data_IF_020709972554
#
_entry.id   IF_020709972554
#
_cell.length_a   1.000
_cell.length_b   1.000
_cell.length_c   1.000
_cell.angle_alpha   90.00
_cell.angle_beta   90.00
_cell.angle_gamma   90.00
#
_symmetry.space_group_name_H-M   'P 1'
#
loop_
_entity.id
_entity.type
_entity.pdbx_description
1 polymer ?
#
# COMPACT_ATOMS: atom_id res chain seq x y z
N UNK A 1 38.60 18.73 12.79
CA UNK A 1 38.42 19.64 11.42
C UNK A 1 38.45 18.84 9.94
N UNK A 2 37.63 17.46 9.94
CA UNK A 2 37.40 17.26 8.63
C UNK A 2 35.90 17.96 8.10
N UNK A 3 36.43 18.39 6.97
CA UNK A 3 35.29 19.34 6.17
C UNK A 3 35.09 18.35 5.17
N UNK A 4 33.72 17.74 5.25
CA UNK A 4 33.27 16.49 4.51
C UNK A 4 31.94 16.59 4.39
N UNK A 5 31.43 17.81 4.30
CA UNK A 5 29.73 18.20 3.83
C UNK A 5 30.25 18.22 2.55
N UNK A 6 29.74 17.22 2.43
CA UNK A 6 29.34 16.85 1.00
C UNK A 6 28.53 17.87 0.51
N UNK A 7 28.87 18.63 -1.15
CA UNK A 7 28.19 20.08 -1.11
C UNK A 7 26.97 19.40 -1.67
N UNK A 8 25.62 19.24 -1.13
CA UNK A 8 24.21 18.77 -1.48
C UNK A 8 24.08 20.41 -2.10
N UNK A 9 23.70 20.47 -3.41
CA UNK A 9 23.04 21.48 -3.92
C UNK A 9 22.41 22.05 -3.63
N UNK A 10 22.74 23.56 -4.34
CA UNK A 10 21.26 24.77 -3.60
C UNK A 10 20.30 24.56 -3.56
N UNK A 11 19.64 25.26 -2.44
CA UNK A 11 17.95 24.77 -2.00
C UNK A 11 17.01 24.34 -3.73
N UNK A 12 17.82 25.11 -4.46
CA UNK A 12 17.09 24.70 -6.08
C UNK A 12 16.90 23.25 -6.33
N UNK A 13 17.83 22.34 -5.67
CA UNK A 13 18.15 21.16 -6.36
C UNK A 13 17.54 19.57 -5.18
N UNK A 14 16.76 20.23 -4.18
CA UNK A 14 15.84 19.92 -3.05
C UNK A 14 14.31 19.16 -4.07
N UNK A 15 14.35 18.01 -3.80
CA UNK A 15 12.56 17.42 -4.23
C UNK A 15 11.74 18.06 -3.06
N UNK A 16 10.60 18.84 -3.25
CA UNK A 16 9.49 18.59 -2.76
C UNK A 16 8.19 17.92 -3.13
N UNK A 17 8.50 16.87 -2.25
CA UNK A 17 7.21 15.77 -2.32
C UNK A 17 5.63 16.34 -1.50
N UNK A 18 5.78 17.78 -1.41
CA UNK A 18 4.50 18.32 -0.83
C UNK A 18 3.83 18.86 -1.89
N UNK A 19 4.49 19.88 -3.08
CA UNK A 19 3.97 20.20 -4.67
C UNK A 19 3.27 19.14 -5.60
N UNK A 20 2.32 20.17 -5.37
CA UNK A 20 0.96 19.98 -6.10
C UNK A 20 1.19 18.98 -7.59
N UNK A 21 2.18 19.24 -8.19
CA UNK A 21 2.86 18.37 -9.24
C UNK A 21 3.23 17.13 -9.01
N UNK A 22 3.82 16.59 -7.19
CA UNK A 22 4.05 15.29 -7.42
C UNK A 22 2.58 14.70 -6.85
N UNK A 23 1.95 15.15 -6.66
CA UNK A 23 0.40 14.22 -6.51
C UNK A 23 -0.31 13.98 -7.82
N UNK A 24 -0.18 15.17 -8.85
CA UNK A 24 -0.88 15.18 -10.28
C UNK A 24 -0.09 13.71 -10.81
N UNK A 25 1.44 14.20 -10.96
CA UNK A 25 2.31 13.04 -11.26
C UNK A 25 3.58 12.95 -10.99
N UNK A 26 4.00 12.15 -10.23
CA UNK A 26 5.11 12.24 -9.44
C UNK A 26 6.40 11.74 -10.58
N UNK A 27 6.00 11.07 -11.29
CA UNK A 27 6.98 10.12 -12.36
C UNK A 27 8.25 11.11 -12.96
N UNK A 28 7.82 12.52 -13.67
CA UNK A 28 9.12 13.32 -13.55
C UNK A 28 10.16 13.82 -12.59
N UNK A 29 9.57 13.81 -11.66
CA UNK A 29 10.58 14.49 -10.41
C UNK A 29 11.21 12.84 -9.97
N UNK A 30 10.61 11.79 -10.01
CA UNK A 30 11.12 10.68 -9.72
C UNK A 30 12.34 10.17 -10.87
N UNK A 31 12.09 10.72 -11.88
CA UNK A 31 13.38 10.24 -13.23
C UNK A 31 14.43 10.89 -12.82
N UNK A 32 14.23 12.85 -12.40
CA UNK A 32 15.23 13.84 -12.26
C UNK A 32 15.98 13.32 -11.10
N UNK A 33 15.11 12.32 -10.06
CA UNK A 33 15.97 11.88 -9.15
C UNK A 33 16.65 11.22 -9.31
N UNK A 34 16.36 9.93 -10.08
CA UNK A 34 17.46 8.53 -10.80
C UNK A 34 18.50 9.29 -10.91
N UNK A 35 18.30 9.72 -11.85
CA UNK A 35 19.19 10.34 -13.20
C UNK A 35 20.23 11.49 -12.49
N UNK A 36 20.08 12.20 -11.50
CA UNK A 36 20.96 13.39 -10.92
C UNK A 36 21.44 12.95 -10.06
N UNK A 37 21.18 11.98 -9.73
CA UNK A 37 21.36 11.38 -7.94
C UNK A 37 21.22 10.31 -7.84
N UNK A 38 22.47 9.33 -6.85
CA UNK A 38 22.20 8.15 -6.43
C UNK A 38 21.33 7.92 -5.21
N UNK A 39 21.81 9.42 -4.39
CA UNK A 39 21.24 9.77 -3.12
C UNK A 39 20.63 11.29 -2.58
N UNK A 40 19.38 11.87 -2.98
CA UNK A 40 19.13 13.18 -2.83
C UNK A 40 18.65 13.03 -0.84
N UNK A 41 18.36 14.55 -0.69
CA UNK A 41 17.76 14.76 0.22
C UNK A 41 16.19 15.93 -0.36
N UNK A 42 15.29 15.65 0.49
CA UNK A 42 14.05 16.16 0.50
C UNK A 42 14.50 17.33 0.98
N UNK A 43 13.19 18.66 0.71
CA UNK A 43 12.98 19.80 1.10
C UNK A 43 12.90 19.90 3.44
N UNK A 44 12.30 18.44 3.36
CA UNK A 44 12.33 17.88 5.06
C UNK A 44 13.61 17.22 5.80
N UNK A 45 14.38 17.41 4.84
CA UNK A 45 15.79 16.74 4.88
C UNK A 45 16.21 15.21 4.99
N UNK A 46 14.62 14.17 4.41
CA UNK A 46 14.75 13.28 4.55
C UNK A 46 15.41 12.58 3.21
N UNK A 47 15.96 11.40 3.26
CA UNK A 47 17.42 11.07 1.91
C UNK A 47 16.22 10.38 1.02
N UNK A 48 16.28 10.31 0.07
CA UNK A 48 15.66 9.82 -1.11
C UNK A 48 16.53 9.09 -1.71
N UNK A 49 16.13 7.55 -1.95
CA UNK A 49 17.32 6.70 -2.67
C UNK A 49 15.67 6.22 -3.89
N UNK A 50 16.29 6.47 -5.30
CA UNK A 50 15.73 5.99 -6.43
C UNK A 50 16.18 5.41 -7.19
N UNK A 51 17.46 4.83 -7.44
CA UNK A 51 17.67 3.44 -8.55
C UNK A 51 17.72 2.39 -7.77
N UNK A 52 17.15 1.56 -8.97
CA UNK A 52 16.85 -0.02 -8.14
C UNK A 52 17.30 -0.82 -7.69
N UNK A 53 18.71 -0.49 -7.61
CA UNK A 53 20.16 -1.65 -7.17
C UNK A 53 20.18 -1.09 -5.50
N UNK A 54 19.91 0.01 -5.82
CA UNK A 54 20.38 0.59 -4.20
C UNK A 54 18.58 0.49 -3.16
N UNK A 55 17.86 0.54 -4.04
CA UNK A 55 16.59 0.40 -2.52
C UNK A 55 16.43 -1.31 -3.08
N UNK A 56 16.32 -1.90 -4.06
CA UNK A 56 16.42 -3.54 -3.70
C UNK A 56 17.28 -4.21 -2.60
N UNK A 57 18.56 -3.28 -2.92
CA UNK A 57 19.57 -3.34 -1.84
C UNK A 57 19.14 -3.59 -0.17
N UNK A 58 18.51 -1.86 0.06
CA UNK A 58 17.63 -1.20 1.46
C UNK A 58 17.05 -2.14 1.61
N UNK A 59 15.95 -2.35 0.98
CA UNK A 59 14.55 -3.22 1.51
C UNK A 59 15.38 -4.39 1.85
N UNK A 60 16.37 -4.97 1.48
CA UNK A 60 16.68 -6.60 1.90
C UNK A 60 17.68 -6.42 3.06
N UNK A 61 18.09 -5.00 3.30
CA UNK A 61 19.10 -5.36 4.80
C UNK A 61 18.50 -5.23 5.90
N UNK A 62 19.17 -5.22 6.65
CA UNK A 62 18.49 -5.45 8.37
C UNK A 62 18.96 -4.23 9.05
N UNK A 63 20.14 -3.43 8.31
CA UNK A 63 21.00 -2.95 8.87
C UNK A 63 19.83 -1.11 9.04
N UNK A 64 18.80 -0.91 8.19
CA UNK A 64 18.30 0.38 8.41
C UNK A 64 17.09 0.10 10.00
N UNK A 65 17.05 0.55 10.75
CA UNK A 65 15.36 -0.13 11.32
C UNK A 65 14.66 0.47 10.91
N UNK A 66 13.32 -0.23 10.64
CA UNK A 66 11.92 0.02 10.38
C UNK A 66 11.39 0.87 11.39
N UNK A 67 11.38 0.98 12.64
CA UNK A 67 10.99 1.52 13.94
C UNK A 67 11.41 2.83 14.05
N UNK A 68 10.25 4.10 13.82
CA UNK A 68 10.32 5.09 13.56
C UNK A 68 10.75 5.47 15.10
N UNK A 69 10.08 5.19 16.03
CA UNK A 69 10.18 5.90 17.39
C UNK A 69 11.88 5.99 17.08
N UNK A 70 12.54 5.54 16.79
CA UNK A 70 14.30 5.67 17.04
C UNK A 70 14.85 7.07 16.31
N UNK A 71 14.28 7.85 15.62
CA UNK A 71 14.28 9.30 14.89
C UNK A 71 14.09 10.08 15.92
N UNK A 72 14.74 11.40 15.51
CA UNK A 72 14.57 12.64 16.30
C UNK A 72 13.65 12.96 16.08
N UNK A 73 12.71 12.91 14.69
CA UNK A 73 11.75 13.81 14.22
C UNK A 73 10.26 12.97 14.97
N UNK A 74 10.44 11.51 15.16
CA UNK A 74 9.41 10.88 16.54
C UNK A 74 9.06 11.58 17.90
N UNK A 75 10.66 11.01 18.57
CA UNK A 75 10.84 12.27 19.60
C UNK A 75 10.12 13.76 19.88
N UNK A 76 10.31 14.51 18.89
CA UNK A 76 9.66 15.59 18.56
C UNK A 76 8.05 15.52 18.58
N UNK A 77 7.25 14.57 18.06
CA UNK A 77 6.30 14.35 18.28
C UNK A 77 5.72 13.83 19.47
N UNK A 78 6.22 13.24 19.57
CA UNK A 78 6.35 11.84 21.32
C UNK A 78 5.14 12.85 22.09
N UNK A 79 5.46 14.29 22.44
CA UNK A 79 5.06 15.17 23.34
C UNK A 79 3.04 15.60 23.09
N UNK A 80 2.79 15.12 21.37
CA UNK A 80 1.60 15.23 21.00
C UNK A 80 0.70 14.10 20.81
N UNK A 81 1.23 12.83 21.16
CA UNK A 81 0.83 11.49 20.45
C UNK A 81 1.10 10.50 21.67
N UNK A 82 2.10 11.03 22.91
CA UNK A 82 2.40 10.30 23.84
C UNK A 82 1.25 9.42 24.54
N UNK A 83 0.84 8.37 25.13
CA UNK A 83 -0.15 7.87 25.80
C UNK A 83 -1.49 7.99 24.82
N UNK A 84 -1.16 8.06 23.71
CA UNK A 84 -2.47 7.96 22.96
C UNK A 84 -2.79 6.41 22.59
N UNK A 85 -3.86 6.15 22.70
CA UNK A 85 -4.12 4.20 22.18
C UNK A 85 -3.68 4.50 20.76
N UNK A 86 -3.34 5.66 19.55
CA UNK A 86 -2.65 5.11 18.47
C UNK A 86 -0.99 5.31 18.55
N UNK A 87 -0.13 5.47 19.11
CA UNK A 87 1.01 5.47 19.98
C UNK A 87 1.23 3.77 20.28
N UNK A 88 0.92 3.70 21.27
CA UNK A 88 0.13 2.30 21.53
C UNK A 88 0.20 0.86 20.77
N UNK A 89 -0.70 1.28 19.68
CA UNK A 89 -1.14 0.63 19.03
C UNK A 89 0.13 0.19 17.49
N UNK A 90 0.18 1.15 17.33
CA UNK A 90 1.64 1.28 16.37
C UNK A 90 2.78 1.00 16.45
N UNK A 91 3.06 0.94 17.73
CA UNK A 91 4.65 -0.11 18.48
C UNK A 91 4.19 -1.25 18.49
N UNK A 92 3.00 -2.09 18.03
CA UNK A 92 2.33 -3.37 17.93
C UNK A 92 2.48 -3.60 16.39
N UNK A 93 2.65 -2.84 15.64
CA UNK A 93 2.70 -3.04 14.34
C UNK A 93 4.05 -3.82 13.69
N UNK A 94 3.76 -5.18 13.08
CA UNK A 94 4.93 -5.59 12.72
C UNK A 94 5.52 -4.78 11.76
N UNK A 95 4.67 -3.99 10.88
CA UNK A 95 5.68 -3.13 10.06
C UNK A 95 6.48 -2.43 10.24
N UNK A 96 6.55 -2.00 11.89
CA UNK A 96 7.19 -1.07 12.26
C UNK A 96 8.71 -1.61 13.23
N UNK A 97 8.25 -2.82 13.15
CA UNK A 97 9.22 -3.60 14.43
C UNK A 97 10.15 -4.29 13.23
N UNK A 98 11.29 -4.86 14.38
CA UNK A 98 12.89 -5.30 13.94
C UNK A 98 12.72 -6.95 14.14
N UNK A 99 13.39 -7.72 14.01
CA UNK A 99 13.28 -9.25 14.74
C UNK A 99 14.23 -8.72 15.58
N UNK A 100 13.76 -9.60 16.88
CA UNK A 100 12.95 -10.81 16.42
C UNK A 100 11.64 -10.61 16.89
N UNK A 101 11.13 -9.37 17.46
CA UNK A 101 9.69 -9.07 17.33
C UNK A 101 8.66 -9.40 16.08
N UNK A 102 9.51 -8.57 14.93
CA UNK A 102 8.72 -8.87 13.59
C UNK A 102 8.75 -10.28 13.28
N UNK A 103 9.67 -11.05 13.22
CA UNK A 103 10.02 -12.47 13.17
C UNK A 103 8.59 -13.34 13.42
N UNK A 104 8.82 -13.31 15.10
CA UNK A 104 7.67 -13.50 15.43
C UNK A 104 6.04 -13.34 15.47
N UNK A 105 5.65 -12.15 15.00
CA UNK A 105 4.32 -11.43 14.61
C UNK A 105 3.83 -12.09 13.23
N UNK A 106 5.10 -11.84 12.59
CA UNK A 106 5.01 -12.29 11.04
C UNK A 106 4.88 -13.71 11.01
N UNK A 107 5.22 -14.77 11.65
CA UNK A 107 5.16 -16.03 11.74
C UNK A 107 4.00 -16.08 12.27
N UNK A 108 2.94 -15.81 13.24
CA UNK A 108 1.80 -15.83 13.40
C UNK A 108 0.55 -15.34 11.96
N UNK A 109 0.92 -14.27 12.05
CA UNK A 109 0.07 -13.78 10.58
C UNK A 109 0.44 -14.49 9.00
N UNK A 110 1.27 -14.94 8.91
CA UNK A 110 2.11 -15.84 7.59
C UNK A 110 0.69 -16.87 7.71
N UNK A 111 0.18 -17.80 8.88
CA UNK A 111 -1.10 -18.60 8.81
C UNK A 111 -2.48 -18.59 7.38
N UNK A 112 -2.75 -17.12 7.88
CA UNK A 112 -3.68 -16.44 6.98
C UNK A 112 -3.70 -16.73 5.65
N UNK A 113 -2.29 -16.28 5.10
CA UNK A 113 -1.93 -15.38 4.01
C UNK A 113 -0.93 -16.97 3.32
N UNK A 114 -1.39 -18.32 3.80
CA UNK A 114 -0.63 -19.26 3.05
C UNK A 114 -1.67 -19.34 1.54
N UNK A 115 -0.76 -20.06 0.30
CA UNK A 115 -1.44 -20.15 -0.85
C UNK A 115 -2.67 -21.01 -1.06
N UNK A 116 -3.08 -22.02 -0.30
CA UNK A 116 -4.06 -22.93 -0.15
C UNK A 116 -5.06 -21.94 0.29
N UNK A 117 -4.60 -20.68 1.10
CA UNK A 117 -5.92 -20.42 1.78
C UNK A 117 -6.40 -19.25 1.29
N UNK A 118 -5.44 -18.85 0.36
CA UNK A 118 -5.65 -17.55 -0.64
C UNK A 118 -6.60 -17.83 -1.51
N UNK A 119 -5.99 -19.34 -2.45
CA UNK A 119 -6.79 -19.95 -3.67
C UNK A 119 -7.90 -20.50 -3.38
N UNK A 120 -8.33 -21.05 -2.20
CA UNK A 120 -9.95 -20.95 -1.66
C UNK A 120 -10.58 -19.60 -1.53
N UNK A 121 -10.16 -18.11 -1.46
CA UNK A 121 -10.80 -17.43 -1.54
C UNK A 121 -11.52 -16.61 -2.83
N UNK A 122 -11.05 -17.34 -3.61
CA UNK A 122 -11.13 -16.65 -5.08
C UNK A 122 -12.92 -17.01 -5.03
N UNK A 123 -13.56 -18.08 -4.82
CA UNK A 123 -15.51 -18.10 -5.41
C UNK A 123 -15.71 -17.08 -4.51
N UNK A 124 -15.16 -16.59 -3.13
CA UNK A 124 -15.53 -15.39 -2.09
C UNK A 124 -15.43 -14.24 -3.30
N UNK A 125 -14.13 -14.25 -3.17
CA UNK A 125 -13.87 -12.52 -4.37
C UNK A 125 -14.83 -12.32 -5.29
N UNK A 126 -14.77 -13.85 -5.98
CA UNK A 126 -15.60 -14.02 -7.24
C UNK A 126 -17.21 -13.05 -7.04
N UNK A 127 -17.93 -13.61 -6.01
CA UNK A 127 -19.41 -13.04 -5.86
C UNK A 127 -19.39 -12.03 -5.77
N UNK A 128 -18.38 -11.40 -4.62
CA UNK A 128 -17.89 -10.08 -4.35
C UNK A 128 -18.36 -8.76 -5.01
N UNK A 129 -17.54 -9.54 -6.05
CA UNK A 129 -17.04 -8.46 -7.32
C UNK A 129 -18.37 -8.47 -8.56
N UNK A 130 -19.07 -9.93 -8.73
CA UNK A 130 -20.29 -9.62 -9.33
C UNK A 130 -21.46 -8.79 -8.99
N UNK A 131 -21.38 -9.17 -7.36
CA UNK A 131 -21.94 -8.36 -6.42
C UNK A 131 -22.61 -6.51 -6.57
N UNK A 132 -21.57 -6.17 -6.54
CA UNK A 132 -20.76 -4.77 -6.70
C UNK A 132 -21.11 -4.30 -8.11
N UNK A 133 -20.60 -5.36 -9.41
CA UNK A 133 -20.79 -5.38 -10.62
C UNK A 133 -22.19 -4.80 -10.80
N UNK A 134 -22.96 -6.01 -10.42
CA UNK A 134 -24.78 -6.18 -11.10
C UNK A 134 -25.56 -4.65 -10.08
N UNK A 135 -24.69 -3.93 -8.94
CA UNK A 135 -24.93 -2.83 -8.46
C UNK A 135 -25.09 -1.73 -9.45
N UNK A 136 -23.68 -1.29 -10.38
CA UNK A 136 -23.53 -0.57 -11.09
C UNK A 136 -24.70 -0.38 -12.25
N UNK A 137 -24.58 0.77 -13.16
CA UNK A 137 -25.60 1.05 -13.86
C UNK A 137 -25.24 0.25 -15.83
N UNK A 138 -25.91 -0.61 -15.99
CA UNK A 138 -25.45 -1.05 -17.10
C UNK A 138 -24.92 -0.31 -18.50
N UNK A 139 -25.57 1.15 -18.28
CA UNK A 139 -25.45 2.55 -19.24
C UNK A 139 -25.83 3.54 -18.47
N UNK A 140 -24.74 4.51 -18.35
CA UNK A 140 -24.11 5.59 -18.13
C UNK A 140 -22.93 5.91 -17.17
N UNK A 141 -22.93 6.67 -16.30
CA UNK A 141 -21.98 7.19 -15.45
C UNK A 141 -22.00 6.36 -13.80
N UNK A 142 -20.56 6.20 -13.26
CA UNK A 142 -20.54 5.64 -11.81
C UNK A 142 -19.07 5.82 -11.67
N UNK A 143 -18.66 5.98 -9.96
CA UNK A 143 -17.73 6.16 -9.27
C UNK A 143 -17.05 4.80 -9.68
N UNK A 144 -16.07 4.27 -10.30
CA UNK A 144 -15.29 3.42 -9.61
C UNK A 144 -15.17 3.03 -8.47
N UNK A 145 -14.12 4.66 -7.96
CA UNK A 145 -13.63 4.26 -6.69
C UNK A 145 -14.67 4.15 -5.35
N UNK A 146 -15.56 4.66 -5.58
CA UNK A 146 -16.85 4.63 -4.05
C UNK A 146 -17.66 3.10 -4.58
N UNK A 147 -17.93 3.28 -5.65
CA UNK A 147 -19.19 2.12 -6.20
C UNK A 147 -18.48 0.61 -5.95
N UNK A 148 -17.08 0.41 -6.36
CA UNK A 148 -16.64 -0.79 -6.59
C UNK A 148 -15.24 -1.09 -5.94
N UNK A 149 -14.08 -0.50 -6.47
CA UNK A 149 -13.06 -0.52 -6.22
C UNK A 149 -12.55 -0.67 -4.26
N UNK A 150 -13.59 0.60 -3.80
CA UNK A 150 -13.33 0.86 -2.68
C UNK A 150 -14.10 -0.35 -1.30
N UNK A 151 -15.06 -0.98 -2.03
CA UNK A 151 -16.25 -1.68 -1.47
C UNK A 151 -15.39 -3.20 -1.36
N UNK A 152 -14.55 -3.35 -2.19
CA UNK A 152 -14.41 -5.05 -3.05
C UNK A 152 -13.29 -5.78 -1.71
N UNK A 153 -12.18 -4.71 -1.74
CA UNK A 153 -11.01 -5.35 -0.33
C UNK A 153 -11.36 -5.08 0.74
N UNK A 154 -12.08 -4.03 1.02
CA UNK A 154 -12.90 -4.34 2.38
C UNK A 154 -13.43 -5.39 2.77
N UNK A 155 -14.32 -5.35 2.14
CA UNK A 155 -15.46 -6.75 2.34
C UNK A 155 -14.20 -8.26 2.54
N UNK A 156 -13.57 -8.35 1.30
CA UNK A 156 -12.69 -9.44 1.38
C UNK A 156 -11.51 -9.51 2.70
N UNK A 157 -11.32 -8.11 2.72
CA UNK A 157 -10.53 -8.25 4.46
C UNK A 157 -11.03 -8.67 5.33
N UNK A 158 -12.64 -7.93 5.55
CA UNK A 158 -13.43 -8.34 6.82
C UNK A 158 -13.45 -9.69 6.53
N UNK A 159 -13.60 -10.49 5.65
CA UNK A 159 -14.10 -12.18 5.32
C UNK A 159 -12.83 -13.09 5.94
N UNK A 160 -11.57 -12.68 5.70
CA UNK A 160 -10.21 -13.02 5.60
C UNK A 160 -10.13 -12.76 6.95
N UNK A 161 -10.47 -12.16 8.30
CA UNK A 161 -10.25 -11.62 9.75
C UNK A 161 -11.31 -12.15 10.51
N UNK A 162 -12.64 -12.74 9.28
CA UNK A 162 -13.56 -12.81 10.45
C UNK A 162 -15.12 -12.30 10.80
N UNK A 163 -15.20 -10.61 10.28
CA UNK A 163 -15.69 -9.64 10.68
C UNK A 163 -16.77 -9.15 9.85
N UNK A 164 -17.90 -8.75 10.49
CA UNK A 164 -18.79 -8.53 9.93
C UNK A 164 -18.48 -7.64 8.35
N UNK A 165 -19.16 -8.14 7.66
CA UNK A 165 -19.02 -6.96 6.10
C UNK A 165 -19.80 -5.89 6.43
N UNK A 166 -21.21 -5.67 6.89
CA UNK A 166 -22.59 -5.01 7.15
C UNK A 166 -21.18 -3.80 7.44
N UNK A 167 -20.47 -3.69 8.61
CA UNK A 167 -19.96 -2.34 9.27
C UNK A 167 -19.01 -2.15 8.57
N UNK A 168 -19.42 -1.94 6.56
CA UNK A 168 -17.87 -1.43 5.65
C UNK A 168 -18.08 0.16 6.12
N UNK A 169 -18.98 0.85 6.21
CA UNK A 169 -19.19 2.24 6.53
C UNK A 169 -18.00 2.90 7.51
N UNK A 170 -18.25 1.92 8.63
CA UNK A 170 -17.72 2.64 9.76
C UNK A 170 -16.07 2.26 9.85
N UNK A 171 -16.01 1.12 9.29
CA UNK A 171 -14.37 0.78 9.26
C UNK A 171 -13.57 1.20 8.24
N UNK A 172 -13.64 1.61 7.12
CA UNK A 172 -13.59 2.41 6.42
C UNK A 172 -12.96 3.96 6.80
N UNK A 173 -14.02 4.65 7.56
CA UNK A 173 -13.50 5.78 8.04
C UNK A 173 -12.45 5.46 9.08
N UNK A 174 -12.22 4.66 10.09
CA UNK A 174 -11.16 4.38 10.87
C UNK A 174 -10.01 4.15 10.03
N UNK A 175 -10.00 3.27 8.96
CA UNK A 175 -9.04 2.68 8.10
C UNK A 175 -8.46 4.17 7.48
N UNK A 176 -9.32 5.16 6.79
CA UNK A 176 -8.96 5.90 6.19
C UNK A 176 -8.02 7.22 7.18
N UNK A 177 -8.25 7.20 8.72
CA UNK A 177 -7.70 8.09 9.39
C UNK A 177 -6.57 7.63 9.80
N UNK A 178 -6.46 6.04 9.86
CA UNK A 178 -5.39 5.53 10.51
C UNK A 178 -4.55 5.15 8.97
N UNK A 179 -4.83 5.06 8.08
CA UNK A 179 -3.86 5.46 7.00
C UNK A 179 -2.79 6.31 6.60
N UNK A 180 -3.16 7.83 7.35
CA UNK A 180 -2.78 9.04 7.45
C UNK A 180 -0.77 8.37 8.48
N UNK A 181 -1.08 7.34 9.37
CA UNK A 181 0.42 6.93 10.28
C UNK A 181 1.46 6.59 9.03
N UNK A 182 1.01 6.23 7.93
CA UNK A 182 2.28 6.25 6.82
C UNK A 182 2.42 7.37 6.19
N UNK A 183 1.87 8.12 6.20
CA UNK A 183 2.34 9.37 5.92
C UNK A 183 3.10 10.34 6.28
N UNK A 184 4.20 11.21 5.12
CA UNK A 184 5.28 11.61 6.02
C UNK A 184 5.04 13.14 6.79
N UNK A 185 3.97 13.85 5.82
CA UNK A 185 3.26 14.66 6.82
C UNK A 185 1.90 14.77 6.97
N UNK A 186 1.65 15.30 8.46
CA UNK A 186 0.78 14.98 9.45
C UNK A 186 0.04 16.50 9.89
N UNK A 187 -0.93 16.75 9.54
CA UNK A 187 -1.03 18.00 10.90
C UNK A 187 -2.08 17.19 12.14
N UNK A 188 -2.01 18.28 12.94
CA UNK A 188 -2.32 17.55 14.79
C UNK A 188 -3.48 17.01 14.54
N UNK A 189 -4.72 17.94 13.37
CA UNK A 189 -6.11 17.43 13.49
C UNK A 189 -6.07 15.80 13.08
N UNK A 190 -5.14 15.10 12.08
CA UNK A 190 -5.09 14.30 11.32
C UNK A 190 -4.58 12.89 12.35
N UNK A 191 -3.67 13.63 13.15
CA UNK A 191 -3.61 12.61 14.57
C UNK A 191 -4.16 12.51 15.85
N UNK A 192 -4.83 13.44 15.94
CA UNK A 192 -6.20 13.02 16.87
C UNK A 192 -7.19 12.57 16.46
N UNK A 193 -7.69 12.64 14.94
CA UNK A 193 -8.32 11.65 14.44
C UNK A 193 -7.98 10.08 14.22
N UNK A 194 -6.57 10.36 14.11
CA UNK A 194 -6.48 8.86 13.72
C UNK A 194 -6.70 8.01 15.67
N UNK A 195 -5.47 9.11 16.37
CA UNK A 195 -5.92 8.36 18.07
C UNK A 195 -7.34 7.75 17.46
N UNK A 196 -8.67 8.96 17.81
CA UNK A 196 -10.08 8.27 18.02
C UNK A 196 -10.20 6.80 16.99
N UNK A 197 -9.86 7.14 15.82
CA UNK A 197 -10.02 5.96 15.13
C UNK A 197 -9.41 4.75 15.93
N UNK A 198 -8.39 4.65 16.24
CA UNK A 198 -7.71 3.81 16.81
C UNK A 198 -8.31 2.96 17.88
N UNK A 199 -8.66 4.03 18.58
CA UNK A 199 -9.62 3.45 19.78
C UNK A 199 -11.21 2.62 19.83
N UNK A 200 -11.63 3.41 18.84
CA UNK A 200 -12.78 2.84 18.41
C UNK A 200 -12.55 1.49 17.80
N UNK A 201 -12.01 1.67 16.61
CA UNK A 201 -11.29 0.17 16.35
C UNK A 201 -11.39 -0.85 17.22
N UNK A 202 -10.03 -0.50 17.98
CA UNK A 202 -9.89 -1.74 19.04
C UNK A 202 -10.92 -2.02 20.13
N UNK A 203 -11.93 -0.89 20.44
CA UNK A 203 -12.79 -1.29 20.50
C UNK A 203 -14.13 -2.64 20.16
N UNK A 204 -14.11 -2.05 19.18
CA UNK A 204 -14.70 -2.97 17.88
C UNK A 204 -14.31 -4.14 18.00
N UNK A 205 -13.04 -4.29 17.65
CA UNK A 205 -12.65 -5.79 17.51
C UNK A 205 -12.16 -6.46 18.78
N UNK A 206 -12.16 -5.71 19.98
CA UNK A 206 -12.27 -6.75 21.20
C UNK A 206 -13.58 -7.09 21.19
N UNK A 207 -14.27 -6.89 20.86
CA UNK A 207 -16.17 -7.66 21.16
C UNK A 207 -16.16 -8.56 19.64
N UNK A 208 -15.70 -8.40 19.14
CA UNK A 208 -15.06 -10.07 18.46
C UNK A 208 -14.22 -11.02 18.24
N UNK A 209 -13.22 -10.31 19.23
CA UNK A 209 -12.27 -11.21 19.59
C UNK A 209 -12.89 -12.02 21.30
N UNK A 210 -13.47 -11.57 21.97
CA UNK A 210 -14.58 -11.98 22.67
C UNK A 210 -15.36 -13.48 22.01
N UNK A 211 -16.15 -12.86 20.97
CA UNK A 211 -17.13 -14.07 20.49
C UNK A 211 -15.87 -15.02 19.69
N UNK A 212 -15.14 -14.73 18.93
CA UNK A 212 -14.90 -15.57 18.52
C UNK A 212 -13.88 -16.72 19.37
N UNK A 213 -13.53 -16.43 20.81
CA UNK A 213 -12.78 -16.72 21.78
C UNK A 213 -14.09 -18.42 22.64
N UNK A 214 -15.18 -17.20 22.46
CA UNK A 214 -16.36 -18.58 22.87
C UNK A 214 -16.53 -18.99 21.58
N UNK A 215 -16.85 -19.11 20.66
CA UNK A 215 -17.46 -19.68 19.16
C UNK A 215 -16.26 -20.96 18.69
N UNK A 216 -14.75 -21.00 19.35
CA UNK A 216 -13.92 -21.11 18.73
C UNK A 216 -13.71 -21.49 16.88
N UNK A 217 -13.96 -20.65 16.26
CA UNK A 217 -13.84 -20.13 14.77
C UNK A 217 -12.29 -20.76 14.24
N UNK A 218 -12.47 -21.50 13.32
CA UNK A 218 -11.59 -21.71 12.40
C UNK A 218 -11.30 -20.59 11.36
N UNK A 219 -10.71 -19.85 11.68
CA UNK A 219 -10.46 -18.54 10.54
C UNK A 219 -9.13 -17.63 11.03
N UNK A 220 -8.53 -16.57 10.61
CA UNK A 220 -7.02 -15.82 11.15
C UNK A 220 -7.12 -15.45 12.23
N UNK A 221 -8.43 -14.39 12.93
CA UNK A 221 -8.68 -14.29 13.92
C UNK A 221 -9.17 -15.27 15.11
N UNK A 222 -9.96 -16.38 14.80
CA UNK A 222 -9.66 -18.03 15.36
C UNK A 222 -8.09 -18.54 15.99
N UNK A 223 -6.98 -18.09 14.87
CA UNK A 223 -5.98 -18.82 15.39
C UNK A 223 -5.34 -17.35 15.79
N UNK A 224 -5.17 -16.60 16.03
CA UNK A 224 -4.38 -15.21 16.41
C UNK A 224 -4.89 -15.29 17.94
N UNK A 225 -6.25 -15.68 18.40
CA UNK A 225 -6.73 -15.92 19.49
C UNK A 225 -6.21 -17.13 20.32
N UNK A 226 -6.19 -18.04 19.53
CA UNK A 226 -5.39 -19.01 19.96
C UNK A 226 -4.12 -18.90 20.40
N UNK A 227 -3.00 -18.18 19.40
CA UNK A 227 -1.94 -17.78 20.37
C UNK A 227 -1.36 -16.54 21.26
N UNK A 228 -2.70 -16.14 21.85
CA UNK A 228 -3.16 -15.41 22.49
C UNK A 228 -2.78 -16.01 23.64
N UNK A 229 -4.24 -17.11 23.41
CA UNK A 229 -4.42 -17.69 24.53
C UNK A 229 -3.38 -18.91 25.35
N UNK A 230 -2.60 -19.46 24.22
CA UNK A 230 -1.02 -19.84 24.76
C UNK A 230 0.30 -19.21 25.25
N UNK A 231 -0.33 -17.60 25.17
CA UNK A 231 1.21 -16.72 25.60
C UNK A 231 2.00 -16.38 24.30
N UNK A 232 1.87 -16.88 23.48
CA UNK A 232 2.76 -16.24 22.00
C UNK A 232 2.64 -15.17 21.20
N UNK A 233 1.40 -14.14 22.14
CA UNK A 233 1.09 -13.14 21.68
C UNK A 233 0.15 -12.32 22.61
N UNK A 234 0.43 -11.15 22.83
CA UNK A 234 -0.05 -10.16 24.13
C UNK A 234 -1.26 -9.60 23.61
N UNK A 235 -2.31 -9.07 24.28
CA UNK A 235 -3.50 -8.65 24.05
C UNK A 235 -3.00 -7.15 22.30
N UNK A 236 -2.40 -6.52 23.33
CA UNK A 236 -1.90 -5.05 22.33
C UNK A 236 -1.16 -5.23 20.99
N UNK A 237 -0.77 -6.59 21.10
CA UNK A 237 -0.14 -7.33 20.09
C UNK A 237 -1.03 -7.80 18.85
N UNK A 238 -2.18 -8.57 19.56
CA UNK A 238 -3.42 -9.01 18.70
C UNK A 238 -4.01 -8.21 18.06
N UNK A 239 -4.17 -6.62 18.95
CA UNK A 239 -5.24 -5.69 18.21
C UNK A 239 -4.12 -5.19 17.27
N UNK A 240 -2.89 -4.72 17.77
CA UNK A 240 -2.09 -3.97 16.85
C UNK A 240 -2.26 -4.40 15.64
N UNK A 241 -1.80 -5.57 15.56
CA UNK A 241 -1.39 -6.63 14.35
C UNK A 241 -3.40 -6.89 13.13
N UNK A 242 -4.23 -6.59 14.15
CA UNK A 242 -5.57 -7.05 13.38
C UNK A 242 -6.09 -5.80 12.64
N UNK A 243 -5.67 -4.87 13.23
CA UNK A 243 -5.86 -3.17 12.98
C UNK A 243 -4.63 -3.09 11.67
N UNK A 244 -3.98 -3.42 11.95
CA UNK A 244 -2.69 -3.07 11.10
C UNK A 244 -2.87 -4.24 9.28
N UNK A 245 -3.21 -5.04 9.60
CA UNK A 245 -3.97 -5.81 8.38
C UNK A 245 -5.40 -5.72 7.93
N UNK A 246 -6.24 -5.23 8.89
CA UNK A 246 -6.82 -4.72 8.30
C UNK A 246 -7.06 -3.22 6.93
N UNK A 247 -6.12 -2.54 7.89
CA UNK A 247 -5.69 -0.89 7.16
C UNK A 247 -4.76 -1.40 6.29
N UNK A 248 -3.91 -1.95 6.34
CA UNK A 248 -3.12 -2.16 5.09
C UNK A 248 -3.67 -3.58 4.04
N UNK A 249 -4.17 -4.06 4.20
CA UNK A 249 -4.96 -5.04 3.07
C UNK A 249 -6.37 -4.49 2.09
N UNK A 250 -6.90 -3.25 2.34
CA UNK A 250 -7.97 -2.79 1.92
C UNK A 250 -7.71 -1.71 0.59
N UNK A 251 -6.94 -0.61 1.48
CA UNK A 251 -6.29 0.45 0.80
C UNK A 251 -5.43 0.73 -0.01
N UNK A 252 -4.19 -0.30 -0.32
CA UNK A 252 -3.33 -0.58 -1.10
C UNK A 252 -3.95 -1.52 -2.49
N UNK A 253 -5.11 -2.18 -2.17
CA UNK A 253 -5.80 -3.12 -3.28
C UNK A 253 -6.75 -2.15 -3.90
N UNK A 254 -7.15 -1.23 -3.12
CA UNK A 254 -8.28 -0.16 -3.32
C UNK A 254 -7.15 0.89 -4.86
N UNK A 255 -6.07 0.93 -4.37
CA UNK A 255 -5.66 2.14 -5.15
C UNK A 255 -5.05 1.16 -6.29
N UNK A 256 -4.69 0.23 -6.12
CA UNK A 256 -4.07 -0.95 -7.01
C UNK A 256 -4.82 -1.40 -8.06
N UNK A 257 -6.75 -1.58 -8.12
CA UNK A 257 -7.72 -1.49 -8.95
C UNK A 257 -7.90 -0.37 -9.59
N UNK A 258 -8.13 0.94 -9.03
CA UNK A 258 -8.12 2.00 -9.03
C UNK A 258 -7.09 2.81 -10.39
N UNK A 259 -5.80 3.11 -10.05
CA UNK A 259 -4.75 3.27 -10.46
C UNK A 259 -4.18 2.06 -11.55
N UNK A 260 -4.90 1.10 -11.85
CA UNK A 260 -4.42 -0.02 -12.71
C UNK A 260 -5.47 -0.13 -14.14
N UNK A 261 -6.72 0.12 -13.68
CA UNK A 261 -7.79 0.51 -14.86
C UNK A 261 -7.78 1.97 -15.41
N UNK A 262 -7.63 2.91 -14.82
CA UNK A 262 -7.44 4.17 -15.47
C UNK A 262 -5.70 4.00 -16.18
N UNK A 263 -4.63 3.27 -16.39
CA UNK A 263 -3.72 3.04 -16.71
C UNK A 263 -4.11 2.03 -18.21
N UNK A 264 -4.97 1.28 -17.80
CA UNK A 264 -5.41 0.69 -19.27
C UNK A 264 -5.78 1.03 -20.16
N UNK A 265 -7.31 2.40 -19.07
CA UNK A 265 -7.99 3.30 -20.10
C UNK A 265 -7.43 3.85 -21.27
N UNK A 266 -6.10 4.31 -20.73
CA UNK A 266 -4.82 5.18 -21.39
C UNK A 266 -4.00 4.90 -21.90
N UNK A 267 -3.99 3.16 -22.04
CA UNK A 267 -3.26 2.63 -23.05
C UNK A 267 -4.22 2.41 -23.69
N UNK A 268 -5.02 2.05 -24.87
CA UNK A 268 -6.17 1.03 -25.68
C UNK A 268 -5.70 0.15 -26.39
N UNK A 269 -4.33 0.16 -26.86
CA UNK A 269 -3.62 -1.27 -27.48
C UNK A 269 -3.39 -2.08 -26.49
N UNK A 270 -3.04 -2.12 -25.57
CA UNK A 270 -2.90 -2.68 -23.87
C UNK A 270 -3.69 -2.99 -23.72
N UNK A 271 -5.53 -2.50 -23.35
CA UNK A 271 -6.81 -2.75 -22.97
C UNK A 271 -6.93 -3.65 -24.02
N UNK A 272 -6.95 -3.69 -25.23
CA UNK A 272 -7.79 -4.46 -26.51
C UNK A 272 -6.89 -5.98 -26.60
N UNK A 273 -5.34 -5.84 -26.21
CA UNK A 273 -5.04 -7.00 -26.38
C UNK A 273 -5.08 -7.84 -24.37
N UNK A 274 -5.50 -7.13 -23.47
CA UNK A 274 -5.90 -7.77 -22.87
C UNK A 274 -7.51 -8.21 -22.64
N UNK A 275 -8.12 -8.09 -23.15
CA UNK A 275 -9.28 -8.44 -24.07
C UNK A 275 -9.77 -9.64 -24.66
N UNK A 276 -8.20 -9.76 -25.49
CA UNK A 276 -8.51 -10.55 -26.51
C UNK A 276 -7.57 -12.26 -26.20
N UNK A 277 -6.71 -11.93 -24.90
CA UNK A 277 -5.84 -12.67 -24.20
C UNK A 277 -6.08 -12.65 -22.41
N UNK A 278 -7.16 -12.95 -22.10
CA UNK A 278 -7.64 -13.16 -20.23
C UNK A 278 -6.18 -13.85 -19.56
N UNK A 279 -5.08 -14.96 -20.32
CA UNK A 279 -4.04 -14.94 -19.87
C UNK A 279 -3.27 -14.24 -19.24
N UNK A 280 -3.25 -12.94 -19.81
CA UNK A 280 -2.61 -11.83 -19.45
C UNK A 280 -2.69 -11.15 -18.37
N UNK A 281 -3.80 -11.40 -17.34
CA UNK A 281 -4.15 -10.65 -15.94
C UNK A 281 -3.40 -10.58 -15.37
N UNK A 282 -2.69 -11.28 -14.88
CA UNK A 282 -1.52 -11.76 -13.94
C UNK A 282 -0.51 -11.27 -14.53
N UNK A 283 0.38 -11.24 -15.79
CA UNK A 283 1.44 -10.22 -15.85
C UNK A 283 0.71 -8.94 -15.89
N UNK A 284 -0.36 -8.74 -15.96
CA UNK A 284 -1.06 -7.38 -16.11
C UNK A 284 -1.06 -6.54 -15.17
N UNK A 285 -1.09 -7.16 -13.74
CA UNK A 285 -1.44 -6.94 -12.28
C UNK A 285 0.19 -6.36 -11.98
N UNK A 286 0.98 -7.24 -12.45
CA UNK A 286 2.06 -6.75 -12.29
C UNK A 286 2.94 -5.56 -12.50
N UNK A 287 2.59 -5.41 -14.04
CA UNK A 287 2.83 -4.02 -15.04
C UNK A 287 2.05 -3.27 -14.30
N UNK A 288 1.04 -2.92 -13.55
CA UNK A 288 0.43 -1.83 -13.28
C UNK A 288 0.97 -1.66 -11.80
N UNK A 289 1.73 -2.64 -11.00
CA UNK A 289 2.16 -2.21 -9.59
C UNK A 289 3.51 -1.66 -9.80
N UNK A 290 4.52 -2.12 -11.28
CA UNK A 290 5.52 -1.60 -11.80
C UNK A 290 5.25 -0.46 -11.98
N UNK A 291 4.49 0.22 -12.93
CA UNK A 291 4.19 1.35 -13.86
C UNK A 291 3.48 2.49 -12.79
N UNK A 292 2.32 1.93 -12.16
CA UNK A 292 1.36 2.90 -11.48
C UNK A 292 0.91 2.64 -10.32
N UNK A 293 1.97 2.06 -9.08
CA UNK A 293 2.01 1.11 -8.08
C UNK A 293 1.12 1.75 -6.80
N UNK A 294 0.81 1.51 -5.58
CA UNK A 294 -0.15 2.08 -5.04
C UNK A 294 0.68 2.68 -4.19
N UNK A 295 1.85 2.28 -3.55
CA UNK A 295 3.14 2.86 -2.85
C UNK A 295 4.16 3.39 -3.55
N UNK A 296 3.96 4.68 -2.94
CA UNK A 296 5.54 5.81 -3.47
C UNK A 296 6.91 5.08 -3.00
N UNK A 297 6.75 4.97 -1.38
CA UNK A 297 7.98 4.75 -0.76
C UNK A 297 8.05 3.86 0.44
N UNK A 298 9.11 3.70 0.82
CA UNK A 298 9.14 2.73 2.41
C UNK A 298 10.53 3.69 3.31
N UNK A 299 9.73 4.11 4.40
CA UNK A 299 10.77 4.43 5.08
C UNK A 299 11.95 3.24 5.72
N UNK A 300 12.81 3.77 6.30
CA UNK A 300 14.06 3.14 7.15
C UNK A 300 14.61 3.82 8.05
N UNK A 301 15.14 3.75 8.93
CA UNK A 301 15.92 4.66 9.74
C UNK A 301 17.16 3.98 10.31
N UNK A 302 18.33 4.08 10.15
CA UNK A 302 19.70 3.61 10.20
C UNK A 302 19.61 4.36 11.87
N UNK A 303 20.18 3.24 12.44
CA UNK A 303 20.84 2.97 14.11
C UNK A 303 22.28 3.08 13.80
N UNK A 304 23.23 2.64 12.70
CA UNK A 304 24.70 2.91 13.05
C UNK A 304 24.82 3.50 11.43
N UNK A 305 25.75 4.16 11.33
CA UNK A 305 26.37 4.93 9.51
C UNK A 305 25.84 4.40 8.55
N UNK A 306 25.10 4.41 7.81
CA UNK A 306 24.40 3.24 6.47
C UNK A 306 24.90 4.32 5.38
N UNK A 307 25.85 3.23 4.45
CA UNK A 307 26.48 3.89 3.67
C UNK A 307 25.61 3.12 1.94
N UNK A 308 25.15 4.36 1.49
CA UNK A 308 24.99 4.02 -0.26
C UNK A 308 25.40 4.89 -1.11
N UNK A 309 26.25 3.68 -2.07
CA UNK A 309 27.00 4.38 -2.96
C UNK A 309 28.73 5.48 -1.77
N UNK A 310 29.15 6.71 -2.20
CA UNK A 310 29.91 7.49 -1.39
C UNK A 310 28.68 8.44 -0.43
N UNK A 311 27.95 8.14 -0.18
CA UNK A 311 26.73 8.98 1.26
C UNK A 311 27.21 7.85 1.95
N UNK A 312 27.58 8.53 2.95
CA UNK A 312 26.95 8.34 4.73
C UNK A 312 25.81 8.83 5.24
N UNK A 313 24.49 7.96 5.57
CA UNK A 313 23.43 9.04 6.30
C UNK A 313 23.59 8.35 8.07
N UNK A 314 23.75 9.35 8.76
CA UNK A 314 23.97 9.32 10.31
C UNK A 314 22.41 8.37 10.79
N UNK A 315 22.63 8.05 12.00
CA UNK A 315 21.94 7.21 13.05
C UNK A 315 21.04 8.09 12.70
N UNK A 316 19.67 7.73 12.96
CA UNK A 316 18.14 8.62 13.44
C UNK A 316 17.74 9.69 12.08
N UNK A 317 18.49 9.47 10.93
CA UNK A 317 17.95 10.12 9.48
C UNK A 317 17.07 9.25 9.21
N UNK A 318 16.14 9.74 8.62
CA UNK A 318 15.06 8.77 7.46
C UNK A 318 15.66 8.58 6.42
N UNK A 319 15.47 7.85 5.94
CA UNK A 319 15.73 7.67 4.29
C UNK A 319 14.28 6.33 3.49
N UNK A 320 13.65 7.60 2.49
CA UNK A 320 12.77 6.73 1.92
C UNK A 320 13.65 6.31 0.50
N UNK A 321 13.08 4.82 0.69
CA UNK A 321 13.56 3.92 -0.61
C UNK A 321 12.59 3.84 -1.98
N UNK A 322 12.37 4.56 -2.94
CA UNK A 322 11.54 5.07 -3.38
C UNK A 322 11.01 4.36 -4.97
N UNK A 323 9.76 3.19 -4.06
CA UNK A 323 9.53 2.26 -5.31
C UNK A 323 9.37 2.82 -6.35
N UNK A 324 8.29 3.68 -7.07
CA UNK A 324 7.93 4.31 -7.93
C UNK A 324 9.29 4.94 -8.85
N UNK A 325 10.33 5.20 -8.74
CA UNK A 325 11.42 5.60 -8.69
C UNK A 325 12.18 4.30 -9.04
N UNK A 326 12.17 3.25 -8.67
CA UNK A 326 12.97 1.99 -9.08
C UNK A 326 12.52 1.17 -9.87
N UNK A 327 11.10 1.07 -9.47
CA UNK A 327 10.22 0.35 -10.48
C UNK A 327 9.94 1.00 -12.27
N UNK A 328 10.69 2.24 -12.19
CA UNK A 328 10.84 2.67 -13.80
C UNK A 328 12.58 3.15 -13.67
N UNK A 329 13.52 2.39 -13.38
CA UNK A 329 14.74 2.47 -13.62
C UNK A 329 15.17 1.96 -14.40
N UNK A 330 15.84 2.57 -16.10
CA UNK A 330 16.40 1.89 -17.27
C UNK A 330 17.52 0.78 -16.59
N UNK A 331 18.77 0.56 -15.84
CA UNK A 331 18.78 -0.11 -15.66
C UNK A 331 18.20 -1.31 -14.98
N UNK A 332 17.25 -1.78 -14.73
CA UNK A 332 16.62 -2.89 -14.41
C UNK A 332 15.36 -3.21 -15.00
N UNK A 333 14.82 -2.26 -15.89
CA UNK A 333 13.46 -2.48 -16.72
C UNK A 333 13.79 -1.86 -18.22
N UNK A 334 13.94 -2.51 -19.68
CA UNK A 334 13.80 -2.17 -20.76
C UNK A 334 13.03 -1.12 -21.61
N UNK A 335 12.53 -0.15 -21.88
CA UNK A 335 12.09 0.97 -21.93
C UNK A 335 11.21 1.61 -20.57
N UNK A 336 11.14 1.60 -19.62
CA UNK A 336 10.61 1.61 -18.04
C UNK A 336 9.34 2.86 -18.30
N UNK A 337 9.08 3.68 -19.25
CA UNK A 337 8.33 4.49 -19.44
C UNK A 337 7.11 3.55 -19.67
N UNK A 338 7.24 3.07 -20.91
CA UNK A 338 6.46 2.23 -21.46
C UNK A 338 5.12 1.15 -20.80
N UNK A 339 4.60 1.10 -20.69
CA UNK A 339 3.22 -0.06 -19.70
C UNK A 339 2.90 -0.85 -21.07
N UNK A 340 3.57 -2.27 -20.98
CA UNK A 340 3.43 -3.31 -21.57
C UNK A 340 3.02 -4.76 -20.43
N UNK A 341 1.60 -5.19 -20.31
CA UNK A 341 0.76 -5.98 -19.76
C UNK A 341 1.77 -7.62 -20.02
N UNK A 342 2.47 -7.37 -20.99
CA UNK A 342 2.86 -8.84 -20.93
C UNK A 342 4.58 -9.16 -20.38
N UNK A 343 5.13 -7.63 -19.80
CA UNK A 343 6.28 -7.92 -19.59
C UNK A 343 7.24 -9.03 -18.87
N UNK A 344 8.11 -9.33 -19.37
CA UNK A 344 8.64 -10.33 -18.60
C UNK A 344 10.57 -10.30 -18.82
N UNK A 345 11.01 -9.91 -17.81
CA UNK A 345 11.26 -10.31 -16.71
C UNK A 345 10.59 -8.89 -16.23
N UNK A 346 9.58 -9.27 -14.89
CA UNK A 346 9.08 -8.10 -14.38
C UNK A 346 9.20 -8.69 -12.62
N UNK A 347 10.62 -7.41 -12.55
CA UNK A 347 10.65 -7.82 -11.22
C UNK A 347 10.55 -7.02 -10.39
N UNK A 348 9.17 -6.06 -10.44
CA UNK A 348 8.92 -4.85 -9.42
C UNK A 348 8.82 -4.88 -8.26
N UNK A 349 9.28 -3.99 -7.62
CA UNK A 349 9.76 -3.53 -6.06
C UNK A 349 7.84 -3.30 -5.37
N UNK A 350 6.87 -3.17 -6.07
CA UNK A 350 5.52 -2.54 -5.46
C UNK A 350 5.12 -3.13 -3.96
N UNK A 351 5.17 -4.21 -3.81
CA UNK A 351 5.10 -5.38 -2.71
C UNK A 351 6.67 -5.20 -1.87
N UNK A 352 7.37 -4.17 -1.93
CA UNK A 352 8.77 -4.27 -1.15
C UNK A 352 9.51 -5.47 -1.52
N UNK A 353 10.53 -5.62 -0.36
CA UNK A 353 11.68 -6.68 -0.29
C UNK A 353 11.90 -6.96 0.66
N UNK A 354 13.09 -7.76 1.13
CA UNK A 354 13.17 -8.89 2.52
C UNK A 354 12.30 -9.52 3.11
N UNK A 355 12.61 -9.16 4.56
CA UNK A 355 11.77 -9.87 5.75
C UNK A 355 10.46 -8.93 5.30
N UNK A 356 9.74 -7.73 5.48
CA UNK A 356 9.16 -6.90 5.10
C UNK A 356 8.63 -6.75 3.58
N UNK A 357 8.76 -7.97 3.03
CA UNK A 357 8.22 -8.01 2.12
C UNK A 357 6.48 -8.46 2.15
N UNK A 358 5.67 -7.86 1.21
CA UNK A 358 4.13 -7.75 1.50
C UNK A 358 3.71 -8.66 1.85
N UNK A 359 3.04 -9.28 3.05
CA UNK A 359 2.30 -10.10 3.49
C UNK A 359 0.75 -10.60 2.83
N UNK A 360 0.51 -9.72 2.55
CA UNK A 360 -0.74 -9.83 2.23
C UNK A 360 -0.39 -10.16 -0.13
N UNK A 361 0.18 -9.52 -0.73
CA UNK A 361 0.84 -10.11 -1.87
C UNK A 361 -0.22 -10.99 -2.62
N UNK A 362 -0.46 -12.43 -2.49
CA UNK A 362 -0.93 -13.33 -3.18
C UNK A 362 -2.47 -13.10 -3.01
N UNK A 363 -3.06 -12.59 -2.14
CA UNK A 363 -4.27 -11.86 -1.76
C UNK A 363 -4.90 -10.42 -3.12
N UNK A 364 -3.77 -9.51 -2.65
CA UNK A 364 -4.11 -8.13 -3.79
C UNK A 364 -3.38 -8.54 -4.94
N UNK A 365 -3.00 -9.71 -5.46
CA UNK A 365 -2.88 -10.35 -6.97
C UNK A 365 -4.05 -11.03 -7.13
N UNK A 366 -4.47 -11.72 -6.43
CA UNK A 366 -5.94 -12.55 -6.95
C UNK A 366 -7.04 -11.22 -6.65
N UNK A 367 -7.19 -10.63 -5.93
CA UNK A 367 -8.20 -9.62 -5.71
C UNK A 367 -8.03 -8.70 -7.09
N UNK A 368 -7.36 -8.05 -7.91
CA UNK A 368 -6.62 -6.97 -8.19
C UNK A 368 -7.07 -7.73 -10.04
N UNK A 369 -6.76 -9.05 -9.87
CA UNK A 369 -6.93 -10.12 -11.08
C UNK A 369 -8.29 -10.35 -10.84
N UNK A 370 -9.23 -10.75 -10.44
CA UNK A 370 -10.30 -10.96 -10.65
C UNK A 370 -11.23 -9.62 -10.68
N UNK A 371 -11.02 -8.55 -9.94
CA UNK A 371 -11.59 -7.36 -10.23
C UNK A 371 -11.75 -7.15 -11.52
N UNK A 372 -10.41 -6.99 -12.33
CA UNK A 372 -10.63 -6.62 -13.39
C UNK A 372 -11.15 -7.20 -14.60
N UNK A 373 -10.61 -8.59 -14.24
CA UNK A 373 -11.46 -9.58 -14.76
C UNK A 373 -13.23 -9.73 -15.47
N UNK A 374 -13.68 -9.40 -14.34
CA UNK A 374 -14.73 -9.54 -13.69
C UNK A 374 -15.70 -8.05 -14.27
N UNK A 375 -14.97 -6.91 -13.95
CA UNK A 375 -15.67 -5.65 -14.40
C UNK A 375 -15.11 -5.45 -16.01
N UNK A 376 -13.93 -6.27 -16.39
CA UNK A 376 -13.80 -5.67 -18.09
C UNK A 376 -14.66 -6.94 -18.75
N UNK A 377 -15.10 -7.90 -18.25
CA UNK A 377 -16.44 -8.79 -18.57
C UNK A 377 -17.39 -7.68 -18.97
N UNK A 378 -17.62 -7.59 -17.96
CA UNK A 378 -19.36 -6.59 -18.09
C UNK A 378 -19.38 -6.18 -18.96
N UNK A 379 -18.52 -4.89 -18.76
CA UNK A 379 -18.35 -3.62 -19.72
C UNK A 379 -17.43 -3.96 -20.66
N UNK A 380 -18.13 -3.87 -22.07
CA UNK A 380 -17.07 -4.03 -22.98
C UNK A 380 -16.50 -2.75 -24.10
N UNK A 381 -17.13 -1.54 -23.60
CA UNK A 381 -17.03 -0.04 -23.28
C UNK A 381 -16.65 0.47 -22.23
N UNK A 382 -15.50 1.06 -21.81
CA UNK A 382 -15.44 1.49 -20.52
C UNK A 382 -14.71 3.24 -21.07
N UNK A 383 -15.10 4.43 -20.24
CA UNK A 383 -14.18 5.35 -20.89
C UNK A 383 -14.75 5.88 -19.49
N UNK A 384 -13.26 6.63 -19.02
CA UNK A 384 -12.62 7.71 -18.14
C UNK A 384 -13.52 8.96 -18.60
N UNK A 385 -14.60 9.86 -17.97
CA UNK A 385 -15.52 11.07 -18.47
C UNK A 385 -14.48 11.91 -17.48
N UNK A 386 -13.70 11.95 -16.68
CA UNK A 386 -12.84 13.33 -16.68
C UNK A 386 -11.40 13.10 -17.16
N UNK A 387 -11.29 14.55 -17.92
CA UNK A 387 -10.07 14.53 -18.73
C UNK A 387 -8.52 14.76 -17.61
N UNK A 388 -9.32 14.97 -16.47
CA UNK A 388 -7.72 14.80 -15.16
C UNK A 388 -8.28 13.79 -14.27
N UNK A 389 -7.34 12.95 -14.01
CA UNK A 389 -8.02 12.01 -12.21
C UNK A 389 -7.61 13.20 -11.36
N UNK A 390 -8.99 12.91 -10.15
CA UNK A 390 -8.38 13.48 -8.98
C UNK A 390 -7.85 12.48 -8.10
N UNK A 391 -6.12 13.09 -7.52
CA UNK A 391 -5.34 12.46 -6.70
C UNK A 391 -5.36 12.25 -5.42
N UNK A 392 -6.10 11.49 -4.71
CA UNK A 392 -6.08 11.64 -3.17
C UNK A 392 -5.01 12.67 -2.75
N UNK A 393 -4.65 13.51 -1.42
CA UNK A 393 -3.87 14.01 -1.09
C UNK A 393 -3.06 13.19 -0.31
N UNK A 394 -2.28 12.62 -0.61
CA UNK A 394 -1.50 11.47 0.21
C UNK A 394 -0.13 11.79 -0.75
N UNK A 395 1.62 11.65 0.05
CA UNK A 395 2.06 11.66 -0.85
C UNK A 395 3.11 10.36 -0.73
N UNK A 396 2.73 9.22 0.08
CA UNK A 396 2.87 7.76 -0.15
C UNK A 396 2.11 6.69 -0.60
N UNK A 397 0.77 7.04 -0.15
CA UNK A 397 -0.38 6.15 -1.03
C UNK A 397 -0.74 7.09 -1.90
N UNK A 398 -0.24 6.33 -3.21
CA UNK A 398 -0.82 6.67 -4.28
C UNK A 398 -2.23 6.00 -4.82
N UNK A 399 -3.26 7.12 -4.51
CA UNK A 399 -4.86 6.33 -5.17
C UNK A 399 -5.70 7.50 -5.61
N UNK A 400 -6.53 6.89 -6.57
CA UNK A 400 -7.48 8.40 -6.95
C UNK A 400 -8.65 8.64 -5.79
N UNK A 401 -8.98 9.44 -5.77
CA UNK A 401 -10.19 10.10 -5.18
C UNK A 401 -11.34 9.46 -5.58
N UNK A 402 -11.44 9.81 -6.85
CA UNK A 402 -12.91 9.63 -7.32
C UNK A 402 -12.66 8.94 -9.35
N UNK A 403 -13.23 8.31 -9.76
CA UNK A 403 -12.65 7.64 -10.97
C UNK A 403 -14.40 8.07 -11.98
N UNK A 404 -14.78 8.51 -12.21
CA UNK A 404 -15.49 8.67 -13.31
C UNK A 404 -15.91 7.85 -14.37
N UNK A 405 -16.23 6.22 -14.57
CA UNK A 405 -16.48 6.16 -16.21
C UNK A 405 -17.92 6.09 -16.49
N UNK A 406 -17.46 5.64 -17.56
CA UNK A 406 -18.84 5.74 -18.36
C UNK A 406 -19.04 4.40 -19.28
N UNK A 407 -19.74 3.63 -18.77
CA UNK A 407 -20.24 2.16 -19.43
C UNK A 407 -20.90 2.55 -20.46
N UNK A 408 -20.21 2.03 -21.97
CA UNK A 408 -21.34 2.86 -23.29
C UNK A 408 -21.98 1.16 -23.63
N UNK A 409 -22.96 1.40 -24.62
CA UNK A 409 -23.52 0.12 -24.87
C UNK A 409 -22.43 -0.43 -25.96
N UNK A 410 -22.47 -1.73 -25.90
CA UNK A 410 -21.83 -1.88 -27.20
C UNK A 410 -22.28 -1.93 -28.56
N UNK A 411 -21.44 -1.46 -29.35
CA UNK A 411 -22.31 -1.20 -30.85
C UNK A 411 -23.24 -2.57 -31.41
N UNK A 412 -24.05 -2.22 -31.51
CA UNK A 412 -25.22 -4.17 -31.98
C UNK A 412 -24.24 -3.77 -33.35
N UNK A 413 -24.10 -4.89 -33.78
CA UNK A 413 -23.16 -5.20 -34.68
C UNK A 413 -24.88 -5.66 -36.03
#
# INVERSE_FOLDING_TARGET
MNDAAANFGDAADRVDMRDPGWRADPHPLLRELRERHAVARDVLGIWLVGRYADVNAGLRSTKPSCEPWRTPVYRQLRPFIADSPMEAMVEQWMLFNNPPKHTRLRRLANHAFRPPVIDAMAERIEAVADELIDALPAEGTFDLMADFAQPLPVRVICDVLGLPTDDFAITKTWSDALALIVEPVRRRADLEAAGRAAQEMADYLRAHIARHRAERRDDLLGALVAAQDDGSLSDDELLGNLILLFVAGHETTTNLIGNGLLTLLRHPGELARLRADPGLFGPAVEEMLRHEGSVNFIARHPIEPYRIGEVTIDPGETIFFMLGAANRDPAAFVDPERFDIGRTPNHQLGFGAGIHFCIGAPLARLEARIALSRLLARFPALEAVDEAPRWRRLINLRGLEVLNLRAVAAPTT
#
